data_IF_981785545898
#
_entry.id   IF_981785545898
#
_cell.length_a   1.000
_cell.length_b   1.000
_cell.length_c   1.000
_cell.angle_alpha   90.00
_cell.angle_beta   90.00
_cell.angle_gamma   90.00
#
_symmetry.space_group_name_H-M   'P 1'
#
loop_
_entity.id
_entity.type
_entity.pdbx_description
1 polymer ?
#
# COMPACT_ATOMS: atom_id res chain seq x y z
N UNK A 1 -15.80 33.56 -20.57
CA UNK A 1 -14.78 32.93 -19.52
C UNK A 1 -15.38 32.43 -18.27
N UNK A 2 -16.02 32.53 -17.81
CA UNK A 2 -16.92 31.88 -16.62
C UNK A 2 -17.20 30.03 -17.07
N UNK A 3 -17.90 29.65 -18.05
CA UNK A 3 -17.58 28.48 -18.75
C UNK A 3 -16.39 27.24 -18.66
N UNK A 4 -15.14 28.43 -18.90
CA UNK A 4 -14.02 27.73 -18.67
C UNK A 4 -13.43 27.33 -17.97
N UNK A 5 -13.78 28.36 -16.85
CA UNK A 5 -13.22 28.05 -14.88
C UNK A 5 -14.27 26.94 -14.56
N UNK A 6 -15.22 26.94 -14.98
CA UNK A 6 -16.01 25.83 -14.49
C UNK A 6 -15.42 24.75 -14.54
N UNK A 7 -15.19 23.94 -15.95
CA UNK A 7 -14.54 23.04 -16.74
C UNK A 7 -13.03 22.45 -16.28
N UNK A 8 -12.58 23.98 -16.06
CA UNK A 8 -11.25 23.59 -15.23
C UNK A 8 -11.17 23.58 -14.05
N UNK A 9 -12.28 23.62 -13.18
CA UNK A 9 -12.61 23.33 -11.70
C UNK A 9 -12.28 22.05 -11.31
N UNK A 10 -13.58 21.26 -12.69
CA UNK A 10 -14.20 20.06 -12.65
C UNK A 10 -13.42 18.68 -12.92
N UNK A 11 -12.40 19.62 -13.75
CA UNK A 11 -11.34 18.58 -14.22
C UNK A 11 -10.02 18.73 -13.24
N UNK A 12 -9.90 19.92 -12.10
CA UNK A 12 -8.96 19.65 -10.92
C UNK A 12 -9.24 19.05 -9.87
N UNK A 13 -10.98 19.04 -9.49
CA UNK A 13 -11.18 18.26 -8.41
C UNK A 13 -11.05 16.93 -9.04
N UNK A 14 -11.61 15.99 -9.99
CA UNK A 14 -11.65 14.93 -10.41
C UNK A 14 -9.85 14.12 -10.63
N UNK A 15 -8.95 15.29 -10.70
CA UNK A 15 -7.69 14.60 -10.75
C UNK A 15 -7.16 14.55 -9.36
N UNK A 16 -7.66 15.59 -8.38
CA UNK A 16 -7.31 15.18 -7.04
C UNK A 16 -7.99 13.93 -6.32
N UNK A 17 -9.07 13.94 -6.55
CA UNK A 17 -10.30 12.33 -6.49
C UNK A 17 -9.14 11.30 -6.62
N UNK A 18 -8.98 11.33 -7.80
CA UNK A 18 -8.00 10.37 -8.73
C UNK A 18 -6.24 10.01 -7.98
N UNK A 19 -6.03 10.90 -7.57
CA UNK A 19 -4.72 10.96 -6.78
C UNK A 19 -5.16 10.21 -5.55
N UNK A 20 -5.84 10.33 -5.01
CA UNK A 20 -6.45 10.12 -3.50
C UNK A 20 -6.66 8.77 -3.33
N UNK A 21 -7.29 8.23 -4.33
CA UNK A 21 -8.18 7.12 -4.28
C UNK A 21 -6.92 5.95 -4.88
N UNK A 22 -5.87 6.54 -5.47
CA UNK A 22 -4.81 5.78 -6.31
C UNK A 22 -3.86 5.85 -4.66
N UNK A 23 -3.43 6.33 -4.14
CA UNK A 23 -2.93 6.26 -2.76
C UNK A 23 -3.65 5.34 -1.95
N UNK A 24 -4.91 5.42 -1.66
CA UNK A 24 -6.01 5.00 -1.14
C UNK A 24 -5.33 3.18 -1.44
N UNK A 25 -5.08 2.92 -2.36
CA UNK A 25 -5.39 1.66 -3.31
C UNK A 25 -3.64 0.86 -2.13
N UNK A 26 -3.21 1.85 -2.54
CA UNK A 26 -1.65 1.61 -2.24
C UNK A 26 -1.28 0.70 -1.15
N UNK A 27 -2.09 1.48 -0.04
CA UNK A 27 -2.33 1.53 1.42
C UNK A 27 -2.78 0.65 1.58
N UNK A 28 -3.61 -0.29 0.88
CA UNK A 28 -5.07 -1.04 0.75
C UNK A 28 -4.32 -2.13 0.78
N UNK A 29 -3.85 -2.20 -0.35
CA UNK A 29 -2.73 -3.07 -1.44
C UNK A 29 -1.61 -4.15 -0.54
N UNK A 30 -0.96 -2.93 0.07
CA UNK A 30 0.37 -3.18 0.78
C UNK A 30 -0.48 -4.21 2.47
N UNK A 31 -1.29 -3.54 2.69
CA UNK A 31 -2.58 -3.80 4.34
C UNK A 31 -2.59 -5.46 3.97
N UNK A 32 -3.18 -5.67 2.67
CA UNK A 32 -3.82 -6.78 2.62
C UNK A 32 -2.95 -7.87 2.66
N UNK A 33 -1.26 -7.63 1.76
CA UNK A 33 -0.42 -8.32 0.88
C UNK A 33 0.72 -8.80 2.40
N UNK A 34 0.68 -7.84 3.49
CA UNK A 34 1.28 -7.80 4.33
C UNK A 34 0.73 -9.04 5.81
N UNK A 35 -0.86 -8.79 5.30
CA UNK A 35 -1.76 -9.73 6.32
C UNK A 35 -1.23 -11.20 5.84
N UNK A 36 -1.56 -11.11 4.57
CA UNK A 36 -1.74 -12.73 3.88
C UNK A 36 -0.21 -13.15 3.99
N UNK A 37 0.85 -12.35 3.76
CA UNK A 37 2.72 -12.97 4.08
C UNK A 37 2.35 -13.38 4.99
N UNK A 38 1.90 -12.71 6.13
CA UNK A 38 2.52 -13.20 7.81
C UNK A 38 1.30 -14.46 7.97
N UNK A 39 -0.06 -14.41 7.20
CA UNK A 39 -0.72 -15.77 7.35
C UNK A 39 0.14 -17.13 6.91
N UNK A 40 0.63 -16.64 5.74
CA UNK A 40 1.48 -17.95 4.67
C UNK A 40 2.53 -18.00 5.32
N UNK A 41 3.63 -17.14 6.09
CA UNK A 41 4.67 -17.33 6.90
C UNK A 41 4.25 -18.50 8.00
N UNK A 42 3.19 -17.85 9.15
CA UNK A 42 2.66 -18.68 10.23
C UNK A 42 2.64 -20.19 9.37
N UNK A 43 1.69 -20.32 8.39
CA UNK A 43 1.15 -21.91 8.03
C UNK A 43 1.87 -22.44 7.37
N UNK A 44 2.56 -22.24 6.49
CA UNK A 44 3.45 -22.77 5.73
C UNK A 44 4.81 -22.66 5.94
N UNK A 45 5.76 -22.16 6.58
CA UNK A 45 6.87 -21.86 7.17
C UNK A 45 7.09 -22.33 8.64
N UNK A 46 6.11 -22.23 9.28
CA UNK A 46 5.96 -22.37 11.10
C UNK A 46 6.35 -21.46 11.48
N UNK A 47 6.89 -20.12 10.66
CA UNK A 47 7.58 -19.46 11.97
C UNK A 47 7.01 -18.96 13.09
N UNK A 48 7.79 -18.56 13.54
CA UNK A 48 7.39 -17.55 15.31
C UNK A 48 6.66 -16.04 14.81
N UNK A 49 5.88 -15.73 15.48
CA UNK A 49 5.14 -13.99 15.59
C UNK A 49 6.68 -13.26 14.40
N UNK A 50 7.22 -12.59 15.66
CA UNK A 50 8.30 -12.14 15.20
C UNK A 50 8.64 -12.34 13.92
N UNK A 51 9.14 -13.15 13.45
CA UNK A 51 10.06 -14.06 12.39
C UNK A 51 9.03 -14.00 11.03
N UNK A 52 7.63 -14.79 11.02
CA UNK A 52 6.67 -13.88 10.45
C UNK A 52 6.75 -12.29 10.00
N UNK A 53 6.61 -11.80 10.79
CA UNK A 53 6.60 -10.42 11.12
C UNK A 53 7.67 -9.64 10.14
N UNK A 54 8.50 -9.99 9.85
CA UNK A 54 9.98 -9.74 9.64
C UNK A 54 10.26 -9.83 8.24
N UNK A 55 9.63 -11.12 8.22
CA UNK A 55 9.67 -11.81 6.45
C UNK A 55 8.22 -11.31 5.88
N UNK A 56 7.03 -11.09 6.64
CA UNK A 56 6.04 -10.85 5.69
C UNK A 56 6.23 -9.38 5.60
N UNK A 57 6.90 -8.52 6.45
CA UNK A 57 6.45 -7.14 6.01
C UNK A 57 7.82 -6.70 4.86
N UNK A 58 9.31 -7.55 4.89
CA UNK A 58 10.42 -7.40 4.28
C UNK A 58 9.67 -8.06 2.79
N UNK A 59 8.94 -8.63 2.50
CA UNK A 59 8.60 -9.09 1.25
C UNK A 59 7.65 -8.11 0.45
N UNK A 60 6.65 -7.78 1.49
CA UNK A 60 5.45 -6.66 1.23
C UNK A 60 6.09 -5.99 0.72
N UNK A 61 7.40 -4.74 1.66
CA UNK A 61 7.87 -3.58 0.99
C UNK A 61 8.63 -3.80 -0.23
N UNK A 62 9.44 -5.16 -0.21
CA UNK A 62 10.33 -5.40 -1.45
C UNK A 62 9.49 -5.52 -2.75
N UNK A 63 8.22 -6.14 -2.77
CA UNK A 63 7.08 -6.31 -4.05
C UNK A 63 6.31 -5.08 -4.51
N UNK A 64 5.76 -4.19 -3.11
CA UNK A 64 5.31 -3.46 -3.63
C UNK A 64 6.21 -2.13 -3.82
N UNK A 65 7.94 -1.84 -2.95
CA UNK A 65 8.44 -1.10 -3.92
C UNK A 65 8.95 -1.45 -5.34
N UNK A 66 8.96 -2.35 -5.65
CA UNK A 66 9.40 -2.91 -7.14
C UNK A 66 8.47 -3.04 -8.10
N UNK A 67 7.31 -2.94 -7.48
CA UNK A 67 5.71 -2.53 -8.74
C UNK A 67 5.91 -1.06 -8.79
N UNK A 68 6.01 -0.10 -8.39
CA UNK A 68 6.40 1.40 -8.55
C UNK A 68 7.59 1.70 -9.28
N UNK A 69 8.53 0.61 -9.66
CA UNK A 69 9.79 0.93 -10.64
C UNK A 69 9.67 -0.15 -11.76
N UNK A 70 8.20 -0.75 -12.15
CA UNK A 70 8.04 -1.84 -13.67
C UNK A 70 8.22 -0.23 -14.94
N UNK A 71 7.98 -0.60 -15.41
CA UNK A 71 8.53 -0.53 -17.15
C UNK A 71 6.52 0.32 -17.25
N UNK A 72 6.23 1.18 -16.88
CA UNK A 72 5.18 2.26 -17.58
C UNK A 72 4.68 2.79 -16.78
N UNK A 73 4.99 2.58 -14.93
CA UNK A 73 4.59 3.62 -14.22
C UNK A 73 5.56 4.54 -13.71
N UNK A 74 4.80 5.84 -13.22
CA UNK A 74 5.42 6.90 -13.04
C UNK A 74 5.81 6.79 -11.61
N UNK A 75 7.12 6.67 -10.75
CA UNK A 75 7.81 6.71 -9.53
C UNK A 75 7.17 8.11 -9.18
N UNK A 76 6.44 7.43 -7.94
CA UNK A 76 5.98 8.98 -6.68
C UNK A 76 6.07 7.89 -5.06
N UNK A 77 7.25 9.18 -4.80
CA UNK A 77 7.25 8.71 -3.56
C UNK A 77 6.27 8.56 -2.46
N UNK A 78 5.39 9.02 -2.30
CA UNK A 78 4.03 9.19 -2.29
C UNK A 78 3.25 7.57 -2.43
N UNK A 79 3.94 7.15 -3.26
CA UNK A 79 3.59 5.61 -3.38
C UNK A 79 3.85 4.72 -2.60
N UNK A 80 5.39 4.97 -2.56
CA UNK A 80 6.20 3.88 -1.48
C UNK A 80 5.82 4.09 0.10
N UNK A 81 5.18 5.82 0.36
CA UNK A 81 4.82 5.93 1.83
C UNK A 81 3.99 5.22 2.09
N UNK A 82 2.72 5.56 1.17
CA UNK A 82 1.52 4.83 1.31
C UNK A 82 1.33 3.09 1.68
N UNK A 83 1.91 2.65 0.62
CA UNK A 83 2.95 1.14 0.81
C UNK A 83 3.30 0.87 1.89
N UNK A 84 3.99 1.96 2.49
CA UNK A 84 5.28 2.27 3.73
C UNK A 84 3.87 1.67 4.85
N UNK A 85 2.94 2.37 5.26
CA UNK A 85 2.04 2.56 6.53
C UNK A 85 1.00 2.08 5.94
N UNK A 86 0.93 0.93 5.05
CA UNK A 86 -0.33 0.33 4.98
C UNK A 86 0.41 -1.17 5.93
N UNK A 87 1.51 -1.25 5.10
CA UNK A 87 2.36 -2.46 6.15
C UNK A 87 2.77 -2.29 7.84
N UNK A 88 2.93 -1.06 8.03
CA UNK A 88 3.04 -0.62 9.13
C UNK A 88 1.78 -0.76 9.82
N UNK A 89 0.67 -0.48 9.69
CA UNK A 89 -0.67 -0.94 10.01
C UNK A 89 -0.99 -1.97 10.37
N UNK A 90 -0.67 -3.12 9.05
CA UNK A 90 -1.00 -4.27 8.85
C UNK A 90 -0.22 -4.85 10.60
N UNK A 91 1.21 -4.45 10.35
CA UNK A 91 2.02 -5.33 11.39
C UNK A 91 1.51 -4.51 13.01
N UNK A 92 0.56 -3.53 13.17
CA UNK A 92 0.50 -2.83 14.44
C UNK A 92 -1.18 -4.14 14.70
N UNK A 93 -1.80 -4.00 13.75
CA UNK A 93 -2.86 -4.75 13.46
C UNK A 93 -2.58 -6.05 14.15
N UNK A 94 -1.46 -7.02 13.50
CA UNK A 94 -1.10 -8.44 13.92
C UNK A 94 -0.93 -8.77 15.31
N UNK A 95 -0.21 -7.81 15.73
CA UNK A 95 0.63 -7.40 17.25
C UNK A 95 -0.66 -7.50 18.15
N UNK A 96 -1.90 -6.45 18.29
CA UNK A 96 -2.74 -6.36 18.89
C UNK A 96 -3.83 -7.64 18.84
N UNK A 97 -4.25 -8.53 17.62
CA UNK A 97 -4.99 -9.42 17.29
C UNK A 97 -4.86 -10.69 17.44
N UNK A 98 -3.46 -10.78 17.33
CA UNK A 98 -2.43 -12.11 17.60
C UNK A 98 -3.48 -12.93 16.74
N UNK A 99 -3.73 -13.26 15.40
CA UNK A 99 -4.35 -14.16 14.57
C UNK A 99 -3.50 -15.10 14.44
#
# INVERSE_FOLDING_TARGET
MGKLLIIAALCVGLTAQAVETDKAAHFGVSYAFQTWMYGFSKKAFRLKKTDAIILATFTTLIVTTAAEYMPGQTFDSKDILANGIGAATANITILMFDF
#
